data_IF_952861329078
#
_entry.id   IF_952861329078
#
_cell.length_a   1.000
_cell.length_b   1.000
_cell.length_c   1.000
_cell.angle_alpha   90.00
_cell.angle_beta   90.00
_cell.angle_gamma   90.00
#
_symmetry.space_group_name_H-M   'P 1'
#
loop_
_entity.id
_entity.type
_entity.pdbx_description
1 polymer ?
#
# COMPACT_ATOMS: atom_id res chain seq x y z
N UNK A 1 -15.54 3.34 -28.28
CA UNK A 1 -13.96 3.61 -28.39
C UNK A 1 -13.49 3.25 -27.09
N UNK A 2 -14.28 3.56 -25.68
CA UNK A 2 -13.30 3.12 -25.19
C UNK A 2 -12.88 1.06 -24.45
N UNK A 3 -14.18 0.76 -24.48
CA UNK A 3 -14.28 -0.45 -24.56
C UNK A 3 -12.99 -1.37 -24.60
N UNK A 4 -12.43 -0.77 -26.00
CA UNK A 4 -11.12 -1.75 -26.61
C UNK A 4 -9.94 -1.74 -25.80
N UNK A 5 -9.43 -0.06 -25.34
CA UNK A 5 -8.52 0.51 -24.61
C UNK A 5 -8.67 -0.58 -23.14
N UNK A 6 -9.67 -0.27 -22.27
CA UNK A 6 -9.87 -1.27 -20.87
C UNK A 6 -9.35 -2.57 -21.20
N UNK A 7 -10.13 -3.83 -22.64
CA UNK A 7 -9.84 -4.94 -22.77
C UNK A 7 -7.79 -4.80 -22.85
N UNK A 8 -7.37 -3.84 -24.12
CA UNK A 8 -6.06 -4.27 -23.82
C UNK A 8 -5.20 -3.98 -22.32
N UNK A 9 -5.64 -3.03 -21.78
CA UNK A 9 -5.03 -2.71 -20.70
C UNK A 9 -5.23 -4.28 -19.77
N UNK A 10 -6.22 -4.50 -19.57
CA UNK A 10 -6.50 -6.08 -18.83
C UNK A 10 -5.49 -7.11 -19.73
N UNK A 11 -5.42 -6.95 -20.93
CA UNK A 11 -4.65 -8.32 -21.45
C UNK A 11 -2.59 -8.04 -21.31
N UNK A 12 -2.66 -6.92 -20.93
CA UNK A 12 -0.93 -6.05 -20.94
C UNK A 12 -0.73 -6.76 -19.34
N UNK A 13 -1.78 -6.71 -18.17
CA UNK A 13 -1.93 -6.46 -16.86
C UNK A 13 -1.63 -7.98 -17.33
N UNK A 14 -2.92 -9.01 -17.59
CA UNK A 14 -2.71 -10.40 -17.39
C UNK A 14 -1.43 -11.03 -17.76
N UNK A 15 -0.69 -10.65 -19.21
CA UNK A 15 0.29 -10.96 -19.60
C UNK A 15 1.81 -10.77 -18.67
N UNK A 16 1.82 -9.34 -18.14
CA UNK A 16 2.85 -8.90 -16.90
C UNK A 16 2.98 -9.73 -16.44
N UNK A 17 1.63 -10.36 -15.71
CA UNK A 17 1.54 -11.38 -14.44
C UNK A 17 1.80 -12.59 -14.09
N UNK A 18 1.67 -13.25 -15.66
CA UNK A 18 2.75 -14.49 -16.30
C UNK A 18 3.84 -14.51 -16.81
N UNK A 19 4.44 -13.12 -15.78
CA UNK A 19 6.08 -13.17 -16.51
C UNK A 19 6.84 -12.80 -18.08
N UNK A 20 5.05 -12.34 -18.87
CA UNK A 20 5.57 -12.38 -20.25
C UNK A 20 5.36 -10.77 -20.73
N UNK A 21 5.88 -9.74 -20.26
CA UNK A 21 5.36 -8.09 -20.40
C UNK A 21 5.58 -8.31 -21.98
N UNK A 22 4.76 -8.00 -22.20
CA UNK A 22 4.17 -7.32 -24.06
C UNK A 22 4.49 -5.99 -24.70
N UNK A 23 4.60 -5.01 -23.37
CA UNK A 23 5.35 -3.77 -23.52
C UNK A 23 5.90 -3.11 -22.44
N UNK A 24 6.62 -2.15 -22.32
CA UNK A 24 7.37 -1.73 -20.95
C UNK A 24 6.50 -1.04 -20.21
N UNK A 25 7.06 -1.45 -18.84
CA UNK A 25 6.22 -0.40 -17.62
C UNK A 25 5.89 0.81 -17.47
N UNK A 26 6.55 2.13 -18.69
CA UNK A 26 6.21 3.22 -19.32
C UNK A 26 5.07 3.17 -19.98
N UNK A 27 5.29 2.30 -20.63
CA UNK A 27 3.61 2.04 -21.64
C UNK A 27 2.67 2.18 -21.37
N UNK A 28 2.96 0.93 -20.19
CA UNK A 28 1.60 0.46 -19.34
C UNK A 28 1.05 0.83 -18.74
N UNK A 29 1.94 2.24 -17.89
CA UNK A 29 1.80 3.30 -17.23
C UNK A 29 0.63 4.81 -18.12
N UNK A 30 1.62 4.84 -19.19
CA UNK A 30 1.27 5.70 -20.14
C UNK A 30 -0.74 5.62 -20.34
N UNK A 31 -0.83 3.90 -20.88
CA UNK A 31 -2.40 3.83 -21.16
C UNK A 31 -3.14 4.02 -19.99
N UNK A 32 -2.43 3.17 -18.89
CA UNK A 32 -3.45 3.67 -17.68
C UNK A 32 -4.13 4.89 -17.17
N UNK A 33 -2.98 5.83 -17.12
CA UNK A 33 -2.94 7.09 -16.94
C UNK A 33 -4.33 8.00 -18.22
N UNK A 34 -3.97 7.51 -19.66
CA UNK A 34 -4.71 7.69 -20.38
C UNK A 34 -6.55 7.23 -20.44
N UNK A 35 -6.67 5.81 -19.56
CA UNK A 35 -7.66 5.47 -19.57
C UNK A 35 -8.10 6.09 -18.12
N UNK A 36 -7.49 6.26 -17.17
CA UNK A 36 -8.18 7.24 -16.17
C UNK A 36 -8.22 8.81 -16.08
N UNK A 37 -8.10 9.63 -17.37
CA UNK A 37 -8.17 10.59 -17.78
C UNK A 37 -9.77 10.41 -18.38
N UNK A 38 -9.59 9.78 -19.43
CA UNK A 38 -10.61 9.66 -20.51
C UNK A 38 -12.29 8.97 -19.74
N UNK A 39 -12.26 8.14 -18.59
CA UNK A 39 -12.78 7.29 -17.67
C UNK A 39 -12.66 7.17 -16.47
N UNK A 40 -12.42 7.81 -15.44
CA UNK A 40 -11.72 7.86 -14.38
C UNK A 40 -12.37 6.56 -13.76
N UNK A 41 -14.08 6.35 -13.42
CA UNK A 41 -14.90 5.59 -13.26
C UNK A 41 -14.49 3.95 -13.58
N UNK A 42 -13.92 3.76 -14.83
CA UNK A 42 -14.02 2.99 -15.58
C UNK A 42 -13.30 1.72 -13.98
N UNK A 43 -14.15 -0.06 -14.98
CA UNK A 43 -14.47 -0.92 -13.96
C UNK A 43 -13.08 -1.80 -13.91
N UNK A 44 -11.92 -1.01 -14.86
CA UNK A 44 -10.73 -1.84 -14.61
C UNK A 44 -10.23 -0.99 -13.39
N UNK A 45 -10.73 0.58 -12.92
CA UNK A 45 -9.57 0.75 -11.64
C UNK A 45 -10.62 0.16 -10.74
N UNK A 46 -12.15 -0.37 -10.51
CA UNK A 46 -12.43 -0.89 -9.17
C UNK A 46 -12.24 -2.34 -9.34
N UNK A 47 -11.69 -3.11 -10.41
CA UNK A 47 -11.52 -4.78 -10.45
C UNK A 47 -10.49 -5.37 -9.19
N UNK A 48 -11.12 -5.69 -8.33
CA UNK A 48 -10.79 -6.33 -7.44
C UNK A 48 -8.79 -5.73 -6.59
N UNK A 49 -9.47 -4.04 -6.39
CA UNK A 49 -8.34 -3.94 -5.80
C UNK A 49 -9.23 -3.50 -4.08
N UNK A 50 -9.12 -4.14 -3.29
CA UNK A 50 -9.58 -4.23 -1.74
C UNK A 50 -8.75 -2.89 -1.09
N UNK A 51 -8.09 -3.25 -1.38
CA UNK A 51 -6.88 -1.74 -1.00
C UNK A 51 -6.66 -0.88 -1.79
N UNK A 52 -6.90 0.39 -1.44
CA UNK A 52 -6.46 1.33 -2.52
C UNK A 52 -4.73 1.42 -2.91
N UNK A 53 -4.41 1.95 -3.81
CA UNK A 53 -3.40 1.93 -4.42
C UNK A 53 -2.84 2.98 -4.13
N UNK A 54 -1.49 3.57 -3.55
CA UNK A 54 -0.86 4.79 -3.50
C UNK A 54 -0.45 5.11 -5.14
N UNK A 55 -1.18 6.40 -5.51
CA UNK A 55 -0.66 7.11 -7.12
C UNK A 55 0.92 7.29 -7.08
N UNK A 56 1.59 6.85 -8.20
CA UNK A 56 2.32 7.34 -8.71
C UNK A 56 1.82 8.75 -9.39
N UNK A 57 2.14 9.68 -8.61
CA UNK A 57 1.83 11.23 -8.98
C UNK A 57 3.41 12.47 -9.88
N UNK A 58 3.68 13.44 -10.30
CA UNK A 58 4.66 13.83 -10.51
C UNK A 58 4.78 14.91 -8.94
N UNK A 59 5.70 15.25 -8.60
CA UNK A 59 5.94 15.66 -7.52
C UNK A 59 6.04 17.02 -7.43
N UNK A 60 6.25 18.13 -8.62
CA UNK A 60 5.96 19.38 -9.08
C UNK A 60 4.38 19.10 -9.25
N UNK A 61 3.47 18.53 -9.89
CA UNK A 61 1.89 18.75 -10.01
C UNK A 61 1.53 18.38 -8.71
N UNK A 62 1.93 17.91 -8.26
CA UNK A 62 1.67 17.42 -6.50
C UNK A 62 1.79 18.62 -5.73
N UNK A 63 2.49 19.55 -5.91
CA UNK A 63 3.26 20.54 -5.14
C UNK A 63 1.88 22.10 -5.72
N UNK A 64 1.57 21.89 -6.65
CA UNK A 64 0.96 23.10 -7.41
C UNK A 64 -0.89 22.79 -6.71
N UNK A 65 -1.30 21.38 -6.64
CA UNK A 65 -2.58 21.08 -5.96
C UNK A 65 -2.37 21.89 -3.93
N UNK A 66 -1.66 22.23 -3.61
CA UNK A 66 -1.42 22.39 -2.16
C UNK A 66 -1.42 23.76 -2.28
N UNK A 67 -2.37 24.20 -1.01
CA UNK A 67 -2.23 25.35 -0.45
C UNK A 67 -1.08 26.10 0.25
N UNK A 68 -0.97 27.48 0.15
CA UNK A 68 0.07 28.05 0.68
C UNK A 68 0.39 27.61 2.08
N UNK A 69 -0.75 26.71 3.04
CA UNK A 69 -0.19 26.81 4.81
C UNK A 69 -0.59 25.13 4.63
N UNK A 70 -0.47 24.50 3.83
CA UNK A 70 -0.50 22.93 3.67
C UNK A 70 0.70 22.66 4.24
N UNK A 71 0.43 21.73 5.28
CA UNK A 71 1.17 20.84 6.32
C UNK A 71 1.16 19.51 5.70
N UNK A 72 2.65 19.15 5.52
CA UNK A 72 3.16 18.21 4.64
C UNK A 72 3.99 16.96 5.52
N UNK A 73 3.60 15.89 5.47
CA UNK A 73 4.43 14.54 5.86
C UNK A 73 5.03 13.97 5.36
N UNK A 74 6.25 13.91 4.92
CA UNK A 74 6.98 13.29 4.21
C UNK A 74 7.40 11.50 5.10
N UNK A 75 7.27 10.44 4.41
CA UNK A 75 7.50 9.22 4.13
C UNK A 75 8.46 8.63 3.43
N UNK A 76 9.19 7.60 3.92
CA UNK A 76 10.28 6.98 3.27
C UNK A 76 9.05 6.14 2.35
N UNK A 77 9.30 5.91 1.12
CA UNK A 77 8.59 4.86 0.26
C UNK A 77 8.79 2.98 0.57
N UNK A 78 8.21 2.33 1.51
CA UNK A 78 8.44 1.22 1.50
C UNK A 78 7.66 0.10 0.70
N UNK A 79 8.97 -0.54 0.03
CA UNK A 79 8.70 -1.54 -1.16
C UNK A 79 8.61 -2.66 -0.42
N UNK A 80 7.28 -3.19 -0.82
CA UNK A 80 7.22 -4.78 0.26
C UNK A 80 5.84 -5.61 -0.80
N UNK A 81 4.97 -5.83 0.04
CA UNK A 81 3.46 -6.28 -0.39
C UNK A 81 2.84 -5.98 0.37
N UNK A 82 1.56 -5.12 0.03
CA UNK A 82 0.28 -4.13 0.58
C UNK A 82 -0.33 -4.99 1.25
N UNK A 83 -0.99 -5.27 2.61
CA UNK A 83 -1.58 -6.01 3.77
C UNK A 83 -2.78 -5.05 4.39
N UNK A 84 -3.60 -5.91 4.29
CA UNK A 84 -4.87 -4.91 5.10
C UNK A 84 -5.04 -6.20 6.57
N UNK A 85 -5.02 -5.29 7.69
CA UNK A 85 -5.24 -6.15 8.77
C UNK A 85 -6.21 -5.84 9.07
N UNK A 86 -7.53 -6.70 9.83
CA UNK A 86 -8.55 -6.65 10.48
C UNK A 86 -8.71 -6.85 11.48
N UNK A 87 -8.94 -6.10 12.39
CA UNK A 87 -9.08 -6.32 13.85
C UNK A 87 -10.69 -6.08 14.42
N UNK A 88 -11.31 -7.27 14.96
CA UNK A 88 -12.21 -6.91 16.20
C UNK A 88 -12.46 -7.52 16.83
N UNK A 89 -13.04 -6.38 18.14
CA UNK A 89 -13.16 -6.58 19.28
C UNK A 89 -11.24 -6.39 20.00
N UNK A 90 -10.34 -6.00 19.05
CA UNK A 90 -9.03 -6.11 19.32
C UNK A 90 -7.94 -6.95 19.04
N UNK A 91 -8.74 -8.08 18.60
CA UNK A 91 -8.17 -9.59 18.18
C UNK A 91 -7.89 -9.44 16.47
N UNK A 92 -6.85 -9.83 16.05
CA UNK A 92 -6.68 -9.85 15.06
C UNK A 92 -7.65 -11.41 14.05
N UNK A 93 -8.32 -10.86 13.57
CA UNK A 93 -9.58 -11.50 12.61
C UNK A 93 -9.19 -11.93 11.19
N UNK A 94 -8.61 -11.06 10.49
CA UNK A 94 -8.11 -11.51 9.12
C UNK A 94 -7.04 -10.36 8.59
N UNK A 95 -6.18 -11.13 7.62
CA UNK A 95 -5.50 -10.30 6.85
C UNK A 95 -5.66 -10.55 5.89
N UNK A 96 -5.27 -9.72 4.54
CA UNK A 96 -5.38 -9.91 3.05
C UNK A 96 -4.33 -8.78 2.62
N UNK A 97 -4.46 -9.79 1.34
CA UNK A 97 -3.68 -8.59 0.08
C UNK A 97 -4.24 -7.52 -0.27
N UNK A 98 -3.42 -7.07 -1.88
CA UNK A 98 -3.76 -5.67 -2.18
C UNK A 98 -4.84 -6.76 -3.33
N UNK A 99 -5.36 -7.91 -3.47
CA UNK A 99 -5.60 -8.47 -4.57
C UNK A 99 -6.93 -9.04 -3.69
N UNK A 100 -7.01 -8.56 -2.43
CA UNK A 100 -8.25 -9.44 -1.21
C UNK A 100 -8.40 -11.19 -1.18
N UNK A 101 -7.15 -11.46 -1.62
CA UNK A 101 -6.59 -12.42 -0.93
C UNK A 101 -6.39 -12.96 0.56
N UNK A 102 -7.23 -14.04 1.34
CA UNK A 102 -6.81 -14.34 2.70
C UNK A 102 -5.35 -14.53 2.87
N UNK A 103 -4.82 -14.15 3.99
CA UNK A 103 -3.49 -14.75 4.32
C UNK A 103 -3.21 -14.43 6.03
N UNK A 104 -4.54 -14.57 6.38
CA UNK A 104 -4.26 -14.44 8.10
C UNK A 104 -3.09 -15.27 8.96
N UNK A 105 -3.18 -16.63 8.23
CA UNK A 105 -2.42 -17.21 8.93
C UNK A 105 -0.72 -16.95 8.69
N UNK A 106 -0.59 -16.68 7.04
CA UNK A 106 0.87 -16.11 6.85
C UNK A 106 1.52 -14.88 7.71
N UNK A 107 0.14 -13.74 7.91
CA UNK A 107 0.28 -12.36 8.38
C UNK A 107 0.56 -12.68 10.37
N UNK A 108 -0.20 -13.70 10.57
CA UNK A 108 0.13 -13.94 11.98
C UNK A 108 1.58 -14.57 12.35
N UNK A 109 2.33 -15.02 11.71
CA UNK A 109 3.67 -15.19 11.88
C UNK A 109 5.01 -13.99 11.47
N UNK A 110 4.38 -13.36 11.55
CA UNK A 110 5.02 -11.80 11.24
C UNK A 110 5.13 -11.41 12.48
N UNK A 111 6.31 -11.17 13.33
CA UNK A 111 6.52 -10.83 14.93
C UNK A 111 5.73 -9.59 15.32
N UNK A 112 6.36 -8.72 14.26
CA UNK A 112 5.31 -7.29 14.58
C UNK A 112 4.03 -6.66 14.38
N UNK A 113 3.25 -7.59 14.10
CA UNK A 113 1.89 -7.73 14.13
C UNK A 113 1.34 -8.28 15.20
N UNK A 114 0.57 -7.07 15.69
CA UNK A 114 0.33 -7.34 17.33
C UNK A 114 -1.04 -8.67 16.59
N UNK A 115 -1.25 -9.54 17.97
CA UNK A 115 -2.22 -10.65 17.48
C UNK A 115 -3.33 -10.20 17.99
N UNK A 116 -3.35 -9.23 19.24
CA UNK A 116 -4.52 -8.39 20.41
C UNK A 116 -3.59 -7.09 20.46
N UNK A 117 -4.47 -6.05 20.21
CA UNK A 117 -4.40 -4.87 20.53
C UNK A 117 -4.30 -4.57 22.09
N UNK A 118 -4.02 -3.43 22.27
CA UNK A 118 -4.12 -2.94 24.15
C UNK A 118 -5.72 -2.65 24.30
N UNK A 119 -6.30 -1.64 23.36
CA UNK A 119 -7.73 -1.55 23.37
C UNK A 119 -8.80 -2.80 22.50
N UNK A 120 -9.86 -2.40 23.11
CA UNK A 120 -11.18 -3.28 22.96
C UNK A 120 -11.60 -2.76 21.43
N UNK A 121 -11.28 -2.80 20.48
CA UNK A 121 -11.51 -2.13 18.77
C UNK A 121 -11.90 -2.62 17.76
N UNK A 122 -12.75 -2.57 16.84
CA UNK A 122 -12.86 -2.87 15.86
C UNK A 122 -12.33 -1.56 14.68
N UNK A 123 -11.33 -2.33 13.72
CA UNK A 123 -10.59 -1.63 13.10
C UNK A 123 -9.58 -2.12 12.05
N UNK A 124 -9.33 -1.52 10.93
CA UNK A 124 -9.27 -1.82 9.59
C UNK A 124 -8.10 -0.64 9.38
N UNK A 125 -6.77 -1.48 9.04
CA UNK A 125 -5.32 -1.51 8.53
C UNK A 125 -5.04 -1.45 7.09
N UNK A 126 -3.65 -0.28 6.96
CA UNK A 126 -3.50 -0.85 5.63
C UNK A 126 -1.61 -0.65 5.50
N UNK A 127 -0.90 -1.66 5.78
CA UNK A 127 0.64 -1.49 5.76
C UNK A 127 1.51 -2.21 4.91
N UNK A 128 2.57 -2.28 5.12
CA UNK A 128 3.54 -2.83 3.82
C UNK A 128 4.22 -3.93 4.48
N UNK A 129 3.97 -5.31 4.01
CA UNK A 129 4.92 -6.33 4.22
C UNK A 129 5.95 -6.35 3.97
N UNK A 130 7.29 -6.32 4.18
CA UNK A 130 8.55 -6.10 3.84
C UNK A 130 9.56 -7.14 4.43
N UNK A 131 11.08 -7.25 3.54
CA UNK A 131 12.08 -7.61 4.05
C UNK A 131 13.10 -6.55 5.12
N UNK A 132 13.13 -6.43 6.04
CA UNK A 132 14.45 -5.41 6.72
C UNK A 132 15.54 -5.63 6.07
N UNK A 133 16.40 -4.39 5.77
CA UNK A 133 17.13 -4.31 5.39
C UNK A 133 17.84 -4.98 4.26
N UNK A 134 16.82 -5.31 3.13
CA UNK A 134 16.60 -5.44 1.88
C UNK A 134 16.49 -4.51 0.66
N UNK A 135 17.21 -4.49 -0.28
CA UNK A 135 16.75 -3.86 -1.35
C UNK A 135 15.37 -4.25 -1.58
N UNK A 136 14.93 -3.10 -2.15
CA UNK A 136 13.17 -3.01 -2.79
C UNK A 136 12.78 -4.45 -3.65
N UNK A 137 13.62 -4.61 -4.51
CA UNK A 137 13.28 -5.83 -5.60
C UNK A 137 13.35 -7.50 -4.43
N UNK A 138 14.76 -7.27 -3.37
CA UNK A 138 14.30 -8.66 -2.41
C UNK A 138 13.43 -8.56 -1.86
N UNK A 139 12.89 -7.66 -0.89
CA UNK A 139 12.03 -7.50 -0.61
C UNK A 139 11.00 -7.40 -1.06
N UNK A 140 10.35 -7.06 -1.65
CA UNK A 140 9.12 -7.58 -2.69
C UNK A 140 9.06 -8.73 -2.57
N UNK A 141 10.35 -9.70 -3.58
CA UNK A 141 10.34 -11.11 -3.46
C UNK A 141 10.19 -11.94 -2.31
N UNK A 142 11.00 -11.49 -1.15
CA UNK A 142 10.58 -12.25 0.42
C UNK A 142 9.15 -12.65 0.26
N UNK A 143 8.58 -11.22 0.67
CA UNK A 143 6.87 -11.21 1.16
C UNK A 143 6.12 -11.42 0.41
N UNK A 144 6.60 -11.61 -0.73
CA UNK A 144 5.83 -11.90 -1.76
C UNK A 144 5.64 -13.73 -2.15
N UNK A 145 6.99 -14.22 -1.69
CA UNK A 145 7.23 -15.29 -1.56
C UNK A 145 6.44 -15.97 -0.15
N UNK A 146 6.62 -15.40 0.90
CA UNK A 146 6.19 -15.61 1.82
C UNK A 146 4.60 -16.01 2.24
N UNK A 147 3.94 -14.79 1.35
CA UNK A 147 2.33 -14.96 1.45
C UNK A 147 1.79 -16.28 0.64
N UNK A 148 2.37 -17.00 -0.46
CA UNK A 148 2.73 -17.73 -0.89
C UNK A 148 2.85 -19.61 -0.32
N UNK A 149 3.92 -19.45 0.41
CA UNK A 149 3.94 -20.97 1.18
C UNK A 149 2.92 -20.99 2.08
N UNK A 150 2.91 -22.76 1.90
CA UNK A 150 2.28 -23.25 2.40
C UNK A 150 2.25 -23.42 4.36
N UNK A 151 3.51 -23.35 4.80
CA UNK A 151 3.77 -23.28 5.83
C UNK A 151 5.07 -22.30 5.88
N UNK A 152 4.10 -20.52 6.43
CA UNK A 152 4.88 -19.74 6.55
C UNK A 152 5.47 -19.46 7.97
N UNK A 153 6.82 -18.43 8.01
CA UNK A 153 7.39 -18.64 9.13
C UNK A 153 7.72 -17.19 10.16
N UNK A 154 7.44 -16.22 9.08
CA UNK A 154 7.83 -14.94 8.99
C UNK A 154 9.02 -14.33 9.27
N UNK A 155 10.05 -15.31 9.10
CA UNK A 155 11.32 -15.01 9.00
C UNK A 155 12.00 -13.67 8.05
N UNK A 156 13.03 -13.01 8.48
CA UNK A 156 13.34 -11.45 8.07
C UNK A 156 12.39 -10.65 7.09
N UNK A 157 11.03 -10.90 7.72
CA UNK A 157 9.85 -9.99 7.18
C UNK A 157 9.72 -9.15 8.73
N UNK A 158 9.21 -7.73 8.14
CA UNK A 158 8.37 -6.77 8.95
C UNK A 158 6.79 -6.38 8.39
N UNK A 159 6.39 -5.57 9.28
CA UNK A 159 4.84 -5.14 8.57
C UNK A 159 4.80 -3.71 9.35
N UNK A 160 5.13 -2.58 8.45
CA UNK A 160 4.83 -0.85 8.76
C UNK A 160 3.77 -0.67 8.15
N UNK A 161 2.93 -0.44 9.28
CA UNK A 161 1.54 0.24 9.17
C UNK A 161 1.82 1.69 8.69
N UNK A 162 0.99 2.54 8.24
CA UNK A 162 0.78 3.46 7.27
C UNK A 162 -0.76 4.01 7.62
N UNK A 163 -1.87 3.32 7.24
CA UNK A 163 -2.93 3.80 6.95
C UNK A 163 -4.04 2.93 7.92
N UNK A 164 -4.36 3.88 8.74
CA UNK A 164 -6.05 3.43 9.04
C UNK A 164 -7.37 4.09 8.11
N UNK A 165 -7.86 2.23 7.81
CA UNK A 165 -9.19 2.72 6.36
C UNK A 165 -10.55 3.20 7.25
N UNK A 166 -10.82 4.00 6.03
CA UNK A 166 -12.33 4.87 6.61
C UNK A 166 -12.12 5.42 7.77
N UNK A 167 -10.91 6.05 7.91
CA UNK A 167 -10.58 6.74 9.66
C UNK A 167 -10.50 8.51 9.15
N UNK A 168 -11.72 9.07 9.90
CA UNK A 168 -11.18 10.49 9.33
C UNK A 168 -10.11 11.68 9.48
N UNK A 169 -9.74 10.97 10.71
CA UNK A 169 -8.17 11.29 11.03
C UNK A 169 -7.29 11.60 10.22
N UNK A 170 -6.59 12.83 10.41
CA UNK A 170 -5.24 13.70 9.30
C UNK A 170 -4.50 12.17 9.44
N UNK A 171 -3.79 12.19 8.23
CA UNK A 171 -2.26 11.20 8.45
C UNK A 171 -1.15 11.06 9.92
N UNK A 172 -1.07 12.46 10.01
CA UNK A 172 -0.71 12.82 11.25
C UNK A 172 -0.92 11.63 12.64
N UNK A 173 -2.48 12.17 12.68
CA UNK A 173 -3.51 11.74 13.69
C UNK A 173 -3.08 10.02 13.74
N UNK A 174 -3.35 9.62 12.49
CA UNK A 174 -3.27 8.29 11.96
C UNK A 174 -1.85 7.30 12.58
N UNK A 175 -0.82 7.97 12.11
CA UNK A 175 0.28 7.47 12.40
C UNK A 175 0.77 7.42 13.96
N UNK A 176 0.17 8.26 15.00
CA UNK A 176 0.20 8.26 16.09
C UNK A 176 -0.39 7.25 16.91
N UNK A 177 -1.79 7.09 16.36
CA UNK A 177 -2.89 6.11 16.74
C UNK A 177 -2.49 4.95 16.32
N UNK A 178 -1.44 4.51 15.51
CA UNK A 178 -1.01 3.09 14.96
C UNK A 178 0.14 2.97 16.07
N UNK A 179 0.85 4.10 16.02
CA UNK A 179 2.13 3.59 17.41
C UNK A 179 1.38 2.99 18.26
N UNK A 180 0.38 4.08 18.91
CA UNK A 180 0.00 3.67 20.33
C UNK A 180 -0.76 2.25 20.46
N UNK A 181 -1.21 1.73 19.18
CA UNK A 181 -1.79 0.32 19.22
C UNK A 181 -1.02 -0.89 18.85
N UNK A 182 0.64 -0.15 18.83
CA UNK A 182 1.76 -0.87 19.02
C UNK A 182 2.52 -1.84 17.54
N UNK A 183 1.76 -0.81 16.76
CA UNK A 183 2.56 -1.32 15.07
C UNK A 183 3.98 -0.37 14.65
N UNK A 184 4.55 -1.10 14.33
CA UNK A 184 5.55 -0.08 13.42
C UNK A 184 5.04 0.74 12.32
N UNK A 185 5.48 2.17 12.74
CA UNK A 185 5.07 2.89 11.85
C UNK A 185 6.29 3.24 10.60
N UNK A 186 6.39 4.47 9.73
CA UNK A 186 6.87 4.71 8.99
C UNK A 186 7.95 5.92 9.75
N UNK A 187 9.03 6.13 9.52
CA UNK A 187 9.58 7.26 9.98
C UNK A 187 9.36 8.46 8.84
N UNK A 188 9.12 9.47 9.44
CA UNK A 188 8.34 10.86 8.79
C UNK A 188 8.98 11.62 9.59
N UNK A 189 9.24 12.78 8.52
CA UNK A 189 9.09 14.50 8.89
C UNK A 189 8.22 15.30 8.67
N UNK A 190 7.83 16.34 9.41
CA UNK A 190 7.23 17.16 9.32
C UNK A 190 7.92 18.53 8.59
N UNK A 191 6.95 19.42 7.31
CA UNK A 191 7.34 19.95 6.80
C UNK A 191 5.94 20.98 6.67
N UNK A 192 6.21 22.67 7.51
CA UNK A 192 5.26 23.73 7.18
C UNK A 192 5.09 24.29 5.67
N UNK A 193 6.61 24.32 5.15
CA UNK A 193 7.28 24.96 4.19
C UNK A 193 7.23 24.01 2.58
N UNK A 194 6.49 23.85 1.69
CA UNK A 194 7.07 23.68 0.18
C UNK A 194 8.49 23.63 -0.43
N UNK A 195 9.36 24.38 0.44
CA UNK A 195 10.61 25.02 0.11
C UNK A 195 11.39 23.70 0.69
N UNK A 196 11.21 23.30 1.79
CA UNK A 196 11.94 22.64 2.55
C UNK A 196 11.76 21.01 1.90
N UNK A 197 10.74 20.67 1.10
CA UNK A 197 10.50 19.23 0.42
C UNK A 197 11.51 19.25 0.14
N UNK A 198 12.75 20.20 -0.85
CA UNK A 198 13.64 20.01 -1.49
C UNK A 198 14.60 19.47 -1.31
N UNK A 199 14.49 19.50 0.30
CA UNK A 199 16.28 19.72 1.13
C UNK A 199 16.18 18.05 1.56
N UNK A 200 15.35 17.64 1.29
CA UNK A 200 15.62 16.35 1.69
C UNK A 200 15.16 14.80 0.88
#
# INVERSE_FOLDING_TARGET
MYANLTKTIKEFDISYRKGKAKISDQEFDSLVRNLKRIDPNNSYFHQNKVLPSIGNGNYEEFLETLLPDSRLIITPKIDGCAVGLYYSKGKLVKGITRKGKHKTEALKTIKNIPQKLPINVDIQLRGELYGHGLSNTKSQALAGGHLRKKIPTGDGLSFCSYEILNSELNKHSQLIQLKKLGFEIPEHKFTNFISEVHIL
#
